data_IF_829226621357
#
_entry.id   IF_829226621357
#
_cell.length_a   1.000
_cell.length_b   1.000
_cell.length_c   1.000
_cell.angle_alpha   90.00
_cell.angle_beta   90.00
_cell.angle_gamma   90.00
#
_symmetry.space_group_name_H-M   'P 1'
#
loop_
_entity.id
_entity.type
_entity.pdbx_description
1 polymer ?
#
# COMPACT_ATOMS: atom_id res chain seq x y z
N UNK A 1 10.28 3.02 32.64
CA UNK A 1 10.57 1.39 32.17
C UNK A 1 8.63 1.09 31.96
N UNK A 2 8.86 0.85 30.68
CA UNK A 2 7.00 0.55 29.91
C UNK A 2 7.52 -1.15 29.81
N UNK A 3 6.93 -1.76 30.85
CA UNK A 3 6.29 -3.15 30.37
C UNK A 3 5.98 -3.47 29.28
N UNK A 4 5.95 -4.08 28.47
CA UNK A 4 5.62 -3.96 26.83
C UNK A 4 3.97 -4.65 27.20
N UNK A 5 3.27 -3.83 26.83
CA UNK A 5 1.85 -4.41 27.27
C UNK A 5 1.07 -5.06 25.47
N UNK A 6 1.86 -4.83 24.53
CA UNK A 6 1.35 -5.86 23.46
C UNK A 6 1.90 -6.92 23.19
N UNK A 7 1.17 -7.68 23.52
CA UNK A 7 1.53 -9.62 23.34
C UNK A 7 2.10 -9.72 21.94
N UNK A 8 3.50 -10.67 22.20
CA UNK A 8 3.90 -10.89 20.92
C UNK A 8 3.21 -11.97 20.26
N UNK A 9 3.13 -11.61 19.02
CA UNK A 9 2.42 -12.67 18.09
C UNK A 9 3.54 -13.05 16.79
N UNK A 10 3.96 -14.12 16.84
CA UNK A 10 5.10 -14.18 15.98
C UNK A 10 4.78 -14.78 14.62
N UNK A 11 3.08 -14.74 14.40
CA UNK A 11 2.28 -15.29 13.12
C UNK A 11 2.02 -14.47 12.38
N UNK A 12 2.10 -13.05 12.98
CA UNK A 12 1.34 -11.54 12.35
C UNK A 12 2.05 -11.29 10.68
N UNK A 13 3.45 -11.91 10.49
CA UNK A 13 3.60 -12.03 9.59
C UNK A 13 3.63 -13.06 8.17
N UNK A 14 2.90 -14.11 9.14
CA UNK A 14 2.34 -15.43 8.29
C UNK A 14 0.92 -15.37 8.43
N UNK A 15 -0.02 -14.67 9.66
CA UNK A 15 -1.21 -13.76 9.23
C UNK A 15 -1.56 -12.80 8.54
N UNK A 16 -0.59 -11.95 8.25
CA UNK A 16 -0.72 -10.82 7.48
C UNK A 16 -1.10 -11.25 6.05
N UNK A 17 0.19 -12.49 5.89
CA UNK A 17 0.14 -13.36 4.47
C UNK A 17 -1.23 -14.05 4.55
N UNK A 18 -1.33 -14.76 5.03
CA UNK A 18 -2.70 -15.45 5.39
C UNK A 18 -4.21 -14.40 5.36
N UNK A 19 -4.12 -13.21 5.66
CA UNK A 19 -5.29 -12.44 5.55
C UNK A 19 -5.47 -12.40 3.99
N UNK A 20 -4.30 -11.55 3.64
CA UNK A 20 -4.01 -11.13 2.06
C UNK A 20 -4.74 -12.34 0.69
N UNK A 21 -4.22 -13.49 1.27
CA UNK A 21 -4.76 -14.69 0.96
C UNK A 21 -6.23 -15.19 1.30
N UNK A 22 -6.51 -15.27 2.25
CA UNK A 22 -8.07 -15.44 2.68
C UNK A 22 -8.71 -14.35 2.57
N UNK A 23 -8.76 -13.38 2.06
CA UNK A 23 -9.55 -12.01 1.73
C UNK A 23 -9.74 -12.07 0.60
N UNK A 24 -8.67 -12.37 -0.74
CA UNK A 24 -8.78 -13.02 -1.79
C UNK A 24 -9.37 -13.98 -2.21
N UNK A 25 -9.52 -15.05 -1.20
CA UNK A 25 -10.20 -16.59 -1.36
C UNK A 25 -11.27 -17.09 -0.79
N UNK A 26 -12.15 -15.87 -0.44
CA UNK A 26 -13.30 -16.23 0.13
C UNK A 26 -13.67 -15.72 1.39
N UNK A 27 -15.07 -15.32 1.60
CA UNK A 27 -15.72 -15.00 3.22
C UNK A 27 -16.57 -15.84 3.77
N UNK A 28 -16.18 -16.93 3.41
CA UNK A 28 -17.56 -18.19 4.05
C UNK A 28 -17.15 -18.94 4.83
N UNK A 29 -16.14 -19.10 5.98
CA UNK A 29 -16.27 -19.79 6.94
C UNK A 29 -16.37 -18.75 8.23
N UNK A 30 -17.75 -19.04 9.26
CA UNK A 30 -17.61 -18.15 10.61
C UNK A 30 -16.56 -18.25 11.03
N UNK A 31 -16.29 -19.75 11.87
CA UNK A 31 -15.27 -20.06 13.16
C UNK A 31 -14.33 -19.66 12.81
N UNK A 32 -13.67 -19.04 11.60
CA UNK A 32 -12.57 -18.55 11.24
C UNK A 32 -12.32 -16.97 11.35
N UNK A 33 -13.16 -16.46 11.58
CA UNK A 33 -13.11 -15.17 11.69
C UNK A 33 -13.52 -14.53 13.17
N UNK A 34 -14.02 -15.09 14.30
CA UNK A 34 -13.62 -14.92 15.79
C UNK A 34 -12.35 -14.94 16.18
N UNK A 35 -11.76 -16.11 15.84
CA UNK A 35 -10.40 -15.97 16.48
C UNK A 35 -9.14 -15.38 16.11
N UNK A 36 -9.56 -14.64 14.55
CA UNK A 36 -9.22 -13.76 14.19
C UNK A 36 -8.82 -12.20 15.31
N UNK A 37 -9.77 -11.95 15.36
CA UNK A 37 -10.54 -10.75 16.09
C UNK A 37 -10.10 -10.44 17.35
N UNK A 38 -9.89 -12.20 18.31
CA UNK A 38 -9.14 -12.54 19.66
C UNK A 38 -7.98 -12.45 19.62
N UNK A 39 -6.79 -11.96 18.46
CA UNK A 39 -5.60 -11.68 18.61
C UNK A 39 -5.31 -10.92 17.57
N UNK A 40 -5.66 -10.16 17.09
CA UNK A 40 -5.32 -8.91 16.61
C UNK A 40 -5.50 -7.61 17.20
N UNK A 41 -4.09 -7.16 17.84
CA UNK A 41 -4.05 -5.95 18.59
C UNK A 41 -4.10 -4.81 17.55
N UNK A 42 -4.78 -3.53 17.84
CA UNK A 42 -4.72 -2.62 16.99
C UNK A 42 -3.82 -2.13 15.76
N UNK A 43 -2.47 -2.34 16.75
CA UNK A 43 -0.94 -2.12 16.34
C UNK A 43 -0.69 -2.96 15.01
N UNK A 44 -1.30 -4.25 15.51
CA UNK A 44 -1.22 -5.17 14.10
C UNK A 44 -2.00 -5.16 12.88
N UNK A 45 -3.11 -4.75 13.19
CA UNK A 45 -4.30 -4.15 12.39
C UNK A 45 -3.65 -3.01 10.73
N UNK A 46 -2.83 -2.12 11.86
CA UNK A 46 -2.51 -0.73 11.24
C UNK A 46 -1.67 -1.65 10.21
N UNK A 47 -0.83 -2.30 10.68
CA UNK A 47 0.52 -2.69 9.70
C UNK A 47 -0.21 -3.59 8.83
N UNK A 48 -1.41 -4.61 9.06
CA UNK A 48 -2.02 -5.58 7.74
C UNK A 48 -2.40 -4.00 6.84
N UNK A 49 -3.09 -2.97 7.14
CA UNK A 49 -3.99 -2.46 6.73
C UNK A 49 -2.86 -1.39 5.66
N UNK A 50 -1.18 -1.50 5.69
CA UNK A 50 -0.35 -0.53 4.92
C UNK A 50 0.13 -2.07 4.06
N UNK A 51 0.22 -2.67 4.60
CA UNK A 51 0.65 -3.73 3.70
C UNK A 51 -0.25 -3.86 2.45
N UNK A 52 -1.66 -4.23 2.64
CA UNK A 52 -2.54 -4.57 1.87
C UNK A 52 -2.81 -3.09 0.79
N UNK A 53 -2.86 -1.93 1.35
CA UNK A 53 -2.28 -0.48 0.29
C UNK A 53 -1.48 -0.90 -0.49
N UNK A 54 -0.26 -1.21 0.05
CA UNK A 54 0.81 -2.12 -0.83
C UNK A 54 1.04 -2.32 -1.89
N UNK A 55 -0.06 -4.13 -1.48
CA UNK A 55 -0.44 -4.94 -2.53
C UNK A 55 -1.21 -4.48 -3.51
N UNK A 56 -2.18 -3.64 -3.02
CA UNK A 56 -2.93 -3.16 -4.03
C UNK A 56 -2.89 -2.29 -4.85
N UNK A 57 -1.70 -0.94 -4.56
CA UNK A 57 -0.65 -0.42 -5.56
C UNK A 57 -0.03 -0.85 -6.64
N UNK A 58 0.81 -2.46 -5.99
CA UNK A 58 1.70 -3.16 -7.04
C UNK A 58 0.71 -4.02 -8.34
N UNK A 59 -0.41 -4.28 -7.40
CA UNK A 59 -1.14 -4.84 -8.44
C UNK A 59 -1.78 -3.61 -10.08
N UNK A 60 -1.91 -2.23 -9.19
CA UNK A 60 -2.54 -1.59 -10.57
C UNK A 60 -1.31 -1.27 -11.32
N UNK A 61 0.19 -1.61 -10.76
CA UNK A 61 1.33 -0.99 -11.58
C UNK A 61 1.40 -2.26 -12.55
N UNK A 62 1.20 -3.22 -11.95
CA UNK A 62 1.59 -5.02 -12.87
C UNK A 62 0.48 -4.79 -13.79
N UNK A 63 -0.80 -4.44 -13.87
CA UNK A 63 -2.00 -4.39 -14.88
C UNK A 63 -1.61 -3.24 -15.62
N UNK A 64 -1.16 -2.06 -15.14
CA UNK A 64 -0.89 -1.32 -16.31
C UNK A 64 0.52 -1.68 -17.09
N UNK A 65 1.41 -2.15 -16.67
CA UNK A 65 2.58 -2.26 -17.24
C UNK A 65 2.30 -3.20 -18.19
N UNK A 66 1.51 -4.62 -18.00
CA UNK A 66 1.35 -5.89 -18.84
C UNK A 66 0.24 -5.69 -20.19
N UNK A 67 -0.21 -4.88 -20.30
CA UNK A 67 -1.07 -4.66 -21.36
C UNK A 67 -2.03 -5.83 -21.85
N UNK A 68 -1.98 -7.43 -20.69
CA UNK A 68 -2.75 -8.45 -21.36
C UNK A 68 -4.04 -8.11 -20.37
N UNK A 69 -5.27 -7.72 -20.85
CA UNK A 69 -6.75 -8.28 -19.92
C UNK A 69 -6.94 -9.46 -19.77
N UNK A 70 -6.99 -10.24 -18.52
CA UNK A 70 -7.51 -11.40 -18.35
C UNK A 70 -8.67 -10.04 -17.65
N UNK A 71 -9.93 -9.90 -17.38
CA UNK A 71 -10.83 -9.34 -17.15
C UNK A 71 -11.14 -9.50 -15.41
N UNK A 72 -10.98 -10.89 -15.07
CA UNK A 72 -11.21 -11.75 -13.83
C UNK A 72 -9.89 -10.78 -12.66
N UNK A 73 -9.18 -10.07 -12.86
CA UNK A 73 -7.80 -9.54 -12.14
C UNK A 73 -7.81 -8.63 -11.73
N UNK A 74 -8.61 -7.43 -12.19
CA UNK A 74 -9.66 -6.38 -11.90
C UNK A 74 -10.86 -6.24 -11.05
N UNK A 75 -11.58 -6.92 -10.84
CA UNK A 75 -12.71 -7.52 -10.38
C UNK A 75 -12.37 -8.28 -9.15
N UNK A 76 -11.11 -8.94 -8.58
CA UNK A 76 -10.85 -9.67 -7.35
C UNK A 76 -9.63 -8.47 -7.09
N UNK A 77 -9.25 -7.35 -7.35
CA UNK A 77 -8.85 -6.38 -6.73
C UNK A 77 -9.54 -5.77 -6.03
N UNK A 78 -10.85 -4.98 -7.17
CA UNK A 78 -11.56 -3.99 -6.09
C UNK A 78 -12.18 -4.97 -5.35
N UNK A 79 -13.25 -6.16 -5.42
CA UNK A 79 -13.35 -6.59 -4.08
C UNK A 79 -12.52 -6.44 -2.86
N UNK A 80 -11.35 -7.03 -3.01
CA UNK A 80 -9.83 -7.01 -1.75
C UNK A 80 -9.81 -5.47 -1.46
N UNK A 81 -9.59 -4.39 -2.10
CA UNK A 81 -9.52 -2.84 -1.60
C UNK A 81 -11.63 -2.90 -0.86
N UNK A 82 -11.89 -3.24 -1.32
CA UNK A 82 -13.56 -3.49 -0.63
C UNK A 82 -13.32 -3.80 1.00
N UNK A 83 -13.12 -5.07 0.47
CA UNK A 83 -13.20 -6.05 1.94
C UNK A 83 -12.27 -5.57 2.69
N UNK A 84 -10.92 -5.36 2.16
CA UNK A 84 -10.05 -4.04 3.59
C UNK A 84 -10.53 -3.46 4.06
N UNK A 85 -11.32 -2.13 3.16
CA UNK A 85 -12.22 -1.20 3.81
C UNK A 85 -13.26 -0.91 4.70
N UNK A 86 -13.87 -2.53 4.30
CA UNK A 86 -15.14 -2.31 5.38
C UNK A 86 -14.70 -2.93 6.32
N UNK A 87 -13.09 -3.83 6.48
CA UNK A 87 -12.64 -3.99 8.00
C UNK A 87 -11.91 -2.77 8.80
N UNK A 88 -11.23 -1.64 8.01
CA UNK A 88 -10.95 -0.55 8.46
C UNK A 88 -12.10 0.13 8.97
N UNK A 89 -12.78 0.48 8.49
CA UNK A 89 -14.32 0.73 9.11
C UNK A 89 -14.95 0.42 9.92
N UNK A 90 -14.47 -0.98 10.74
CA UNK A 90 -15.14 -1.74 11.36
C UNK A 90 -14.06 -1.49 12.46
N UNK A 91 -12.75 -1.88 12.39
CA UNK A 91 -11.30 -0.98 13.70
C UNK A 91 -11.06 0.16 13.65
N UNK A 92 -11.68 0.61 12.63
CA UNK A 92 -11.84 2.93 13.43
C UNK A 92 -13.07 3.18 13.75
N UNK A 93 -14.02 2.44 13.36
CA UNK A 93 -15.07 2.62 14.59
C UNK A 93 -15.00 2.11 15.95
N UNK A 94 -14.36 1.12 16.13
CA UNK A 94 -14.07 0.59 17.70
C UNK A 94 -13.08 1.29 17.96
N UNK A 95 -12.24 1.44 17.54
CA UNK A 95 -10.59 2.18 18.02
C UNK A 95 -10.39 1.93 19.17
N UNK A 96 -11.04 2.91 19.74
CA UNK A 96 -10.45 2.61 21.04
C UNK A 96 -10.97 1.28 22.47
N UNK A 97 -11.39 0.54 21.85
CA UNK A 97 -11.98 -0.92 22.51
C UNK A 97 -11.23 -1.92 21.91
N UNK A 98 -10.62 -1.72 20.55
CA UNK A 98 -10.37 -2.64 19.47
C UNK A 98 -9.59 -3.94 19.83
N UNK A 99 -9.81 -4.77 19.69
CA UNK A 99 -8.58 -6.07 20.13
C UNK A 99 -8.33 -6.68 21.29
N UNK A 100 -7.41 -7.49 21.83
CA UNK A 100 -7.14 -8.20 23.12
C UNK A 100 -6.63 -6.98 24.08
N UNK A 101 -6.21 -6.03 23.56
CA UNK A 101 -5.43 -5.17 24.56
C UNK A 101 -5.52 -3.79 24.29
N UNK A 102 -6.66 -3.11 24.84
CA UNK A 102 -7.30 -2.22 24.48
C UNK A 102 -6.88 -1.07 25.34
N UNK A 103 -6.09 -1.05 26.54
CA UNK A 103 -4.96 -0.53 27.41
C UNK A 103 -4.26 0.03 26.93
N UNK A 104 -3.53 -1.04 25.63
CA UNK A 104 -2.45 -0.43 24.75
C UNK A 104 -2.83 0.43 23.56
N UNK A 105 -4.15 0.82 23.61
CA UNK A 105 -4.70 1.68 22.22
C UNK A 105 -4.28 3.14 22.31
N UNK A 106 -4.07 3.72 23.17
CA UNK A 106 -3.80 4.68 23.61
C UNK A 106 -2.01 5.51 23.63
N UNK A 107 -1.59 4.36 23.74
CA UNK A 107 -0.06 4.29 23.55
C UNK A 107 0.56 4.25 22.37
N UNK A 108 -0.49 3.32 21.08
CA UNK A 108 0.12 3.46 19.99
C UNK A 108 -0.05 4.39 19.42
N UNK A 109 0.86 4.60 18.67
CA UNK A 109 1.19 5.61 18.03
C UNK A 109 0.90 5.38 15.85
N UNK A 110 -0.21 5.76 15.27
CA UNK A 110 0.16 6.08 13.75
C UNK A 110 1.39 6.72 13.16
N UNK A 111 1.86 6.24 12.32
CA UNK A 111 2.99 7.18 11.92
C UNK A 111 2.35 7.36 10.15
N UNK A 112 2.09 8.88 9.97
CA UNK A 112 1.94 9.57 8.75
C UNK A 112 2.72 10.67 8.41
N UNK A 113 3.47 10.20 7.39
CA UNK A 113 4.32 11.73 6.27
C UNK A 113 5.36 11.47 7.23
N UNK A 114 6.04 10.51 8.03
CA UNK A 114 6.75 10.74 9.59
C UNK A 114 6.26 11.67 10.55
N UNK A 115 4.92 11.94 11.17
CA UNK A 115 4.82 12.46 11.99
C UNK A 115 3.99 11.60 12.77
N UNK A 116 4.19 11.38 14.49
CA UNK A 116 3.77 10.38 14.90
C UNK A 116 2.40 10.83 15.47
N UNK A 117 1.08 9.98 15.16
CA UNK A 117 -0.17 10.35 15.60
C UNK A 117 -0.78 9.41 16.45
N UNK A 118 -1.58 9.76 17.75
CA UNK A 118 -2.27 8.85 18.58
C UNK A 118 -2.77 8.34 18.07
N UNK A 119 -3.44 6.74 18.02
CA UNK A 119 -4.17 6.02 17.03
C UNK A 119 -5.95 6.58 17.26
N UNK A 120 -5.68 7.13 18.89
CA UNK A 120 -7.22 6.99 19.45
C UNK A 120 -7.21 8.60 19.53
N UNK A 121 -6.56 9.15 18.39
CA UNK A 121 -6.76 11.23 17.91
C UNK A 121 -7.94 10.90 16.52
N UNK A 122 -9.37 11.99 17.52
CA UNK A 122 -10.12 11.89 16.84
C UNK A 122 -10.04 12.54 15.82
N UNK A 123 -9.57 13.57 14.91
CA UNK A 123 -9.32 13.78 13.32
C UNK A 123 -8.71 12.91 12.79
N UNK A 124 -8.18 11.82 13.08
CA UNK A 124 -7.55 10.67 12.41
C UNK A 124 -8.51 9.29 12.03
N UNK A 125 -9.23 9.44 13.20
CA UNK A 125 -10.90 8.41 13.00
C UNK A 125 -11.26 8.58 12.26
N UNK A 126 -12.09 9.76 12.53
CA UNK A 126 -12.91 10.68 11.36
C UNK A 126 -12.32 10.40 9.95
N UNK A 127 -11.77 11.11 9.68
CA UNK A 127 -10.68 11.04 8.77
C UNK A 127 -10.35 9.55 7.94
N UNK A 128 -10.34 8.71 8.76
CA UNK A 128 -9.75 7.25 8.25
C UNK A 128 -11.25 6.38 7.88
N UNK A 129 -12.43 6.86 8.93
CA UNK A 129 -13.74 6.16 8.61
C UNK A 129 -14.34 7.21 7.01
N UNK A 130 -14.40 8.14 6.76
CA UNK A 130 -14.45 9.19 5.79
C UNK A 130 -13.99 8.29 4.20
N UNK A 131 -12.76 7.83 4.66
CA UNK A 131 -11.80 7.86 3.52
C UNK A 131 -12.24 6.45 3.26
N UNK A 132 -12.07 5.43 4.24
CA UNK A 132 -12.59 3.99 3.97
C UNK A 132 -14.13 4.14 3.13
N UNK A 133 -15.06 5.00 3.84
CA UNK A 133 -16.55 4.59 3.85
C UNK A 133 -16.01 4.96 2.04
N UNK A 134 -15.64 6.04 1.34
CA UNK A 134 -15.77 6.02 -0.29
C UNK A 134 -14.84 4.64 -0.89
N UNK A 135 -13.96 4.21 0.23
CA UNK A 135 -12.75 2.84 -0.73
C UNK A 135 -14.30 1.51 -0.85
N UNK A 136 -15.14 1.16 0.15
CA UNK A 136 -15.83 0.40 0.72
C UNK A 136 -16.48 -0.18 -0.72
N UNK A 137 -16.98 1.13 -1.64
CA UNK A 137 -17.63 0.69 -2.48
C UNK A 137 -17.24 0.77 -3.86
N UNK A 138 -17.53 -0.48 -4.40
CA UNK A 138 -16.00 -1.18 -5.62
C UNK A 138 -16.28 -0.23 -6.43
N UNK A 139 -17.31 0.23 -6.67
CA UNK A 139 -17.33 1.29 -7.97
C UNK A 139 -16.65 2.54 -7.79
N UNK A 140 -16.33 2.81 -6.34
CA UNK A 140 -15.89 3.82 -6.17
C UNK A 140 -14.47 4.14 -6.63
N UNK A 141 -13.78 2.68 -6.28
CA UNK A 141 -12.36 2.16 -5.97
C UNK A 141 -11.64 3.27 -7.32
N UNK A 142 -12.94 2.85 -8.63
CA UNK A 142 -12.23 3.69 -10.09
C UNK A 142 -11.66 5.01 -9.83
N UNK A 143 -12.26 5.45 -8.45
CA UNK A 143 -11.91 7.54 -8.56
C UNK A 143 -10.38 7.29 -8.57
N UNK A 144 -10.02 6.65 -7.29
CA UNK A 144 -8.62 6.61 -6.94
C UNK A 144 -7.47 6.32 -8.29
N UNK A 145 -8.25 5.58 -9.03
CA UNK A 145 -7.65 4.88 -10.60
C UNK A 145 -7.44 6.11 -11.23
N UNK A 146 -8.74 6.61 -11.64
CA UNK A 146 -8.79 7.79 -12.44
C UNK A 146 -7.90 9.31 -11.44
N UNK A 147 -7.81 9.63 -10.52
CA UNK A 147 -6.73 10.51 -9.81
C UNK A 147 -5.51 10.18 -10.40
N UNK A 148 -5.14 9.00 -9.92
CA UNK A 148 -3.97 8.36 -10.13
C UNK A 148 -3.69 8.83 -11.72
N UNK A 149 -4.25 8.38 -12.45
CA UNK A 149 -3.88 8.66 -13.79
C UNK A 149 -4.53 9.91 -14.27
N UNK A 150 -4.55 10.90 -13.74
CA UNK A 150 -4.97 12.37 -14.36
C UNK A 150 -3.92 13.14 -13.84
N UNK A 151 -3.29 12.53 -12.18
CA UNK A 151 -1.95 13.17 -11.80
C UNK A 151 -0.79 12.62 -12.49
N UNK A 152 -0.68 11.13 -13.48
CA UNK A 152 0.53 11.07 -13.96
C UNK A 152 0.37 11.44 -15.51
N UNK A 153 -0.83 12.04 -15.93
CA UNK A 153 -1.00 12.80 -16.98
C UNK A 153 -0.68 13.97 -16.90
N UNK A 154 -0.58 14.67 -15.83
CA UNK A 154 -0.45 15.78 -15.74
C UNK A 154 1.00 15.96 -15.96
N UNK A 155 1.80 15.14 -15.31
CA UNK A 155 3.22 15.31 -15.24
C UNK A 155 3.41 14.39 -16.40
N UNK A 156 3.14 13.77 -17.09
CA UNK A 156 3.84 13.30 -18.57
C UNK A 156 3.98 14.65 -19.60
N UNK A 157 2.18 15.46 -19.55
CA UNK A 157 2.31 17.06 -20.19
C UNK A 157 3.24 17.49 -20.17
N UNK A 158 3.67 17.96 -18.14
CA UNK A 158 4.91 18.55 -18.24
C UNK A 158 6.16 18.65 -18.47
N UNK A 159 6.82 17.57 -18.50
CA UNK A 159 7.65 16.92 -19.14
C UNK A 159 7.76 16.85 -20.89
N UNK A 160 6.48 16.43 -22.03
CA UNK A 160 6.08 16.74 -23.05
C UNK A 160 6.72 18.33 -23.33
N UNK A 161 6.21 19.21 -22.31
CA UNK A 161 5.79 21.03 -22.85
C UNK A 161 7.73 21.31 -21.97
N UNK A 162 8.61 20.50 -21.69
CA UNK A 162 9.61 20.71 -21.46
C UNK A 162 10.48 20.18 -22.29
N UNK A 163 10.18 18.71 -22.74
CA UNK A 163 11.24 18.80 -24.12
C UNK A 163 10.73 19.29 -25.46
N UNK A 164 9.43 20.04 -25.40
CA UNK A 164 9.23 20.88 -26.96
C UNK A 164 9.84 22.13 -27.04
N UNK A 165 10.07 22.92 -25.37
CA UNK A 165 10.92 24.04 -25.33
C UNK A 165 12.47 23.61 -25.68
N UNK A 166 12.91 22.59 -25.60
CA UNK A 166 13.88 22.17 -25.63
C UNK A 166 14.05 21.80 -27.28
N UNK A 167 12.86 21.10 -28.47
CA UNK A 167 12.98 20.95 -29.61
C UNK A 167 13.76 19.81 -30.30
N UNK A 168 13.54 18.85 -28.94
CA UNK A 168 13.59 17.34 -28.80
C UNK A 168 12.47 16.88 -29.77
N UNK A 169 12.87 16.64 -31.05
CA UNK A 169 11.21 16.01 -31.49
C UNK A 169 11.23 14.32 -30.82
N UNK A 170 10.09 13.87 -30.64
CA UNK A 170 9.16 13.12 -30.28
C UNK A 170 8.34 12.45 -31.32
N UNK A 171 9.05 12.03 -32.27
CA UNK A 171 8.24 11.07 -33.18
C UNK A 171 8.03 9.57 -33.29
N UNK A 172 8.73 8.60 -32.26
CA UNK A 172 8.61 7.22 -31.84
C UNK A 172 7.31 6.73 -31.22
N UNK A 173 6.41 6.55 -31.85
CA UNK A 173 5.07 5.75 -30.57
C UNK A 173 6.05 4.85 -29.20
N UNK A 174 7.34 3.95 -29.24
CA UNK A 174 8.05 3.16 -28.34
C UNK A 174 8.25 4.78 -26.66
N UNK A 175 8.64 6.25 -27.72
CA UNK A 175 8.99 7.12 -26.60
C UNK A 175 7.60 7.57 -26.11
N UNK A 176 6.49 7.64 -26.28
CA UNK A 176 5.83 8.24 -26.14
C UNK A 176 5.17 7.08 -24.55
N UNK A 177 4.69 5.44 -25.55
CA UNK A 177 4.50 4.56 -24.16
C UNK A 177 5.02 4.87 -23.01
N UNK A 178 6.46 4.93 -23.20
CA UNK A 178 7.50 5.01 -21.86
C UNK A 178 7.36 6.09 -21.10
N UNK A 179 6.85 7.25 -21.41
CA UNK A 179 6.80 8.40 -21.18
C UNK A 179 5.37 8.42 -20.43
N UNK A 180 4.47 7.71 -20.56
CA UNK A 180 3.42 7.42 -19.76
C UNK A 180 3.72 6.38 -19.02
N UNK A 181 4.28 5.20 -19.39
CA UNK A 181 4.50 4.17 -18.71
C UNK A 181 5.97 4.98 -16.94
N UNK A 182 7.03 5.60 -17.33
CA UNK A 182 7.65 5.99 -16.09
C UNK A 182 7.05 6.49 -15.23
N UNK A 183 6.18 8.06 -15.55
CA UNK A 183 5.77 8.81 -14.24
C UNK A 183 5.18 7.55 -13.80
N UNK A 184 4.17 6.87 -14.21
CA UNK A 184 2.93 5.78 -13.43
C UNK A 184 3.66 5.03 -12.73
N UNK A 185 4.91 4.52 -13.02
CA UNK A 185 5.71 3.52 -12.32
C UNK A 185 6.62 4.26 -11.13
N UNK A 186 6.80 5.47 -10.96
CA UNK A 186 7.98 6.24 -10.16
C UNK A 186 6.90 6.73 -9.59
N UNK A 187 5.54 6.92 -9.34
CA UNK A 187 4.33 7.88 -8.61
C UNK A 187 3.96 6.23 -7.64
N UNK A 188 3.56 5.43 -8.23
CA UNK A 188 3.61 3.71 -7.19
C UNK A 188 4.79 3.54 -6.44
N UNK A 189 5.77 3.84 -7.13
CA UNK A 189 7.41 3.19 -5.92
C UNK A 189 7.31 4.27 -5.02
N UNK A 190 7.45 5.56 -5.37
CA UNK A 190 6.94 6.46 -4.41
C UNK A 190 6.28 6.55 -3.05
N UNK A 191 4.67 5.84 -3.58
CA UNK A 191 3.55 5.95 -2.81
C UNK A 191 4.08 4.92 -1.68
N UNK A 192 4.21 3.51 -2.52
CA UNK A 192 4.77 2.22 -1.77
C UNK A 192 6.00 2.54 -1.07
N UNK A 193 6.79 3.20 -1.06
CA UNK A 193 7.90 3.55 -0.31
C UNK A 193 7.36 4.42 1.44
N UNK A 194 6.58 5.41 0.91
CA UNK A 194 5.61 6.45 1.81
C UNK A 194 5.26 5.31 2.62
N UNK A 195 4.59 4.40 2.15
CA UNK A 195 3.91 2.79 3.52
C UNK A 195 4.90 2.36 4.29
N UNK A 196 6.41 1.98 3.68
CA UNK A 196 7.15 0.99 4.07
C UNK A 196 7.44 1.87 5.07
N UNK A 197 7.98 3.09 4.68
CA UNK A 197 8.53 4.37 5.60
C UNK A 197 7.72 4.40 6.55
N UNK A 198 6.50 4.60 6.51
CA UNK A 198 5.57 5.01 7.82
C UNK A 198 5.25 3.60 8.57
N UNK A 199 4.87 2.58 7.85
CA UNK A 199 5.38 1.18 8.82
C UNK A 199 6.70 1.22 9.28
N UNK A 200 7.52 1.46 9.36
CA UNK A 200 9.04 1.22 9.59
C UNK A 200 8.98 2.16 11.38
N UNK A 201 8.78 3.33 10.43
CA UNK A 201 8.76 4.44 11.69
C UNK A 201 7.60 3.90 12.77
N UNK A 202 6.58 3.58 12.59
CA UNK A 202 5.62 2.96 13.57
C UNK A 202 6.34 2.02 14.33
N UNK A 203 6.75 0.50 13.77
CA UNK A 203 7.06 0.03 14.32
C UNK A 203 8.35 0.35 15.33
N UNK A 204 9.23 1.37 14.68
CA UNK A 204 10.36 1.83 15.45
C UNK A 204 9.87 2.28 16.39
N UNK A 205 8.64 3.24 16.39
CA UNK A 205 8.03 4.09 17.69
C UNK A 205 7.02 3.49 18.83
N UNK A 206 6.59 2.73 18.12
CA UNK A 206 6.41 1.49 19.25
C UNK A 206 6.67 0.31 20.12
N UNK A 207 8.52 0.56 19.40
CA UNK A 207 9.20 -0.59 20.17
C UNK A 207 9.25 -0.98 21.62
N UNK A 208 8.68 0.31 22.39
CA UNK A 208 8.53 0.22 23.74
C UNK A 208 7.43 -0.45 24.31
N UNK A 209 6.06 -0.66 23.43
CA UNK A 209 5.10 -1.10 23.52
C UNK A 209 5.34 -2.79 23.48
N UNK A 210 5.63 -3.59 22.16
CA UNK A 210 5.82 -4.69 21.55
C UNK A 210 7.16 -5.37 22.88
N UNK A 211 6.95 -6.42 22.47
CA UNK A 211 8.11 -7.04 23.25
C UNK A 211 9.54 -7.52 22.88
N UNK A 212 10.85 -7.86 23.34
CA UNK A 212 12.34 -7.67 22.91
C UNK A 212 12.12 -8.76 21.75
N UNK A 213 12.35 -8.61 21.06
CA UNK A 213 12.30 -9.17 19.58
C UNK A 213 11.33 -9.28 18.55
N UNK A 214 10.27 -8.81 18.75
CA UNK A 214 9.25 -7.93 17.87
C UNK A 214 9.88 -7.23 16.75
N UNK A 215 10.23 -5.90 17.76
CA UNK A 215 10.96 -4.68 16.80
C UNK A 215 11.87 -5.46 16.26
N UNK A 216 12.78 -6.09 15.92
CA UNK A 216 13.63 -6.62 14.97
C UNK A 216 12.90 -7.30 13.25
N UNK A 217 11.70 -7.77 13.87
CA UNK A 217 10.87 -8.24 12.42
C UNK A 217 10.90 -7.34 11.51
N UNK A 218 12.02 -7.31 10.69
CA UNK A 218 11.80 -6.65 8.79
C UNK A 218 10.98 -7.09 8.34
N UNK A 219 9.88 -7.97 8.57
CA UNK A 219 9.22 -8.79 7.68
C UNK A 219 8.72 -7.50 6.81
N UNK A 220 8.22 -6.60 6.95
CA UNK A 220 7.31 -5.80 6.02
C UNK A 220 8.24 -5.14 4.98
N UNK A 221 9.94 -5.14 4.92
CA UNK A 221 10.81 -4.67 4.44
C UNK A 221 11.17 -5.71 3.42
N UNK A 222 11.29 -6.67 4.10
CA UNK A 222 11.77 -7.87 2.89
C UNK A 222 10.55 -8.29 2.09
N UNK A 223 9.56 -8.59 2.21
CA UNK A 223 8.38 -8.67 1.41
C UNK A 223 7.97 -7.30 0.70
N UNK A 224 8.58 -5.75 0.63
CA UNK A 224 8.03 -4.99 -0.03
C UNK A 224 9.24 -4.90 -0.93
N UNK A 225 10.43 -5.24 -0.90
CA UNK A 225 11.33 -5.34 -1.20
C UNK A 225 11.35 -6.23 -2.81
N UNK A 226 10.79 -7.56 -2.19
CA UNK A 226 10.69 -8.83 -3.03
C UNK A 226 8.96 -8.45 -3.88
N UNK A 227 8.11 -8.04 -3.97
CA UNK A 227 7.08 -7.04 -4.23
C UNK A 227 7.52 -5.97 -5.79
N UNK A 228 8.81 -5.22 -4.84
CA UNK A 228 9.37 -3.92 -5.76
C UNK A 228 9.95 -4.31 -6.62
N UNK A 229 10.78 -5.46 -6.73
CA UNK A 229 12.10 -6.42 -7.23
C UNK A 229 11.37 -6.09 -8.95
N UNK A 230 10.34 -7.04 -9.24
CA UNK A 230 9.81 -7.31 -10.16
C UNK A 230 9.33 -6.27 -11.15
N UNK A 231 9.04 -5.03 -10.53
CA UNK A 231 8.74 -3.82 -11.58
C UNK A 231 9.84 -3.30 -11.75
N UNK A 232 10.90 -3.10 -10.59
CA UNK A 232 11.95 -2.77 -11.36
C UNK A 232 13.17 -3.09 -12.42
N UNK A 233 13.07 -4.43 -12.38
CA UNK A 233 13.86 -5.08 -12.85
C UNK A 233 13.32 -5.12 -14.35
N UNK A 234 12.07 -4.39 -14.74
CA UNK A 234 11.19 -4.88 -15.85
C UNK A 234 11.34 -2.81 -16.58
N UNK A 235 11.86 -2.02 -15.12
CA UNK A 235 11.93 -0.80 -15.49
C UNK A 235 13.70 -0.63 -16.09
N UNK A 236 14.34 -1.09 -15.66
CA UNK A 236 16.05 -1.58 -15.81
C UNK A 236 15.74 -1.90 -17.37
N UNK A 237 15.25 -3.21 -17.97
CA UNK A 237 15.19 -3.65 -19.33
C UNK A 237 14.66 -2.88 -20.21
N UNK A 238 13.65 -2.24 -19.62
CA UNK A 238 12.95 -0.99 -20.83
C UNK A 238 14.20 0.28 -20.72
N UNK A 239 14.41 0.78 -19.51
CA UNK A 239 15.66 1.78 -19.87
C UNK A 239 16.64 1.36 -20.60
N UNK A 240 17.37 0.22 -20.50
CA UNK A 240 18.43 -0.30 -21.39
C UNK A 240 18.09 -0.01 -22.88
N UNK A 241 16.67 -0.72 -23.11
CA UNK A 241 16.38 -0.74 -24.44
C UNK A 241 16.51 0.94 -25.16
N UNK A 242 16.37 1.78 -24.85
CA UNK A 242 16.02 3.46 -24.69
C UNK A 242 17.58 4.07 -24.67
N UNK A 243 18.28 3.92 -23.86
CA UNK A 243 19.47 3.99 -24.19
C UNK A 243 20.65 3.48 -24.80
N UNK A 244 20.18 2.48 -25.49
CA UNK A 244 20.77 1.70 -26.79
C UNK A 244 20.09 2.53 -28.17
N UNK A 245 18.90 2.87 -27.85
CA UNK A 245 18.47 3.46 -28.97
C UNK A 245 18.91 5.01 -29.47
N UNK A 246 18.64 5.18 -28.21
CA UNK A 246 19.39 6.83 -28.40
C UNK A 246 20.75 6.98 -28.47
N UNK A 247 21.69 5.90 -28.54
CA UNK A 247 22.83 6.12 -29.10
C UNK A 247 23.16 5.87 -30.57
N UNK A 248 22.38 5.28 -30.94
CA UNK A 248 22.19 4.99 -32.72
C UNK A 248 21.88 6.39 -33.00
N UNK A 249 20.77 7.22 -32.45
CA UNK A 249 20.52 8.36 -32.94
C UNK A 249 21.26 9.41 -33.10
N UNK A 250 22.59 9.82 -32.29
CA UNK A 250 23.77 10.20 -32.01
C UNK A 250 24.88 9.70 -32.83
#
# INVERSE_FOLDING_TARGET
MSSGCLEPNHDIAGIGIRVSIYAQTFPSSPPSFSWWTERLGVYHALIVFNLSWINALNYFLYYSALLKPATSVPILQFLHVSAMAALDIWVWSKVAVFGSQPECTPHTLYVLFGKSIPVVDNPLQIASIVLYSITVLPALNGIYIVIGVWACGLVVLLITLALARLKIPIHDHKVESLMVYVPMVLYAAAINILFVVDTELMIRRDAGLTQPGESQQTFGQTLAMLVLFVPLIDIVKKARVLLKASRILC
#
